data_IF_794266296920
#
_entry.id   IF_794266296920
#
_cell.length_a   1.000
_cell.length_b   1.000
_cell.length_c   1.000
_cell.angle_alpha   90.00
_cell.angle_beta   90.00
_cell.angle_gamma   90.00
#
_symmetry.space_group_name_H-M   'P 1'
#
loop_
_entity.id
_entity.type
_entity.pdbx_description
1 polymer ?
#
# COMPACT_ATOMS: atom_id res chain seq x y z
N UNK A 1 17.56 -1.71 9.37
CA UNK A 1 16.53 -2.86 8.79
C UNK A 1 15.47 -3.34 9.82
N UNK A 2 14.52 -3.63 9.80
CA UNK A 2 13.48 -4.39 10.99
C UNK A 2 13.32 -5.74 11.10
N UNK A 3 13.53 -6.09 12.28
CA UNK A 3 13.64 -7.80 12.14
C UNK A 3 12.63 -8.38 11.49
N UNK A 4 12.81 -9.29 10.62
CA UNK A 4 11.24 -9.86 10.18
C UNK A 4 10.78 -10.44 10.82
N UNK A 5 9.43 -10.29 10.68
CA UNK A 5 8.44 -10.72 11.63
C UNK A 5 7.68 -12.04 10.90
N UNK A 6 8.05 -12.28 9.58
CA UNK A 6 7.76 -13.63 8.80
C UNK A 6 6.14 -13.43 8.15
N UNK A 7 5.80 -12.42 8.18
CA UNK A 7 4.57 -11.83 8.08
C UNK A 7 4.51 -11.81 6.18
N UNK A 8 3.56 -11.44 5.33
CA UNK A 8 3.46 -10.81 4.19
C UNK A 8 2.23 -10.55 4.05
N UNK A 9 2.14 -9.47 3.62
CA UNK A 9 0.48 -8.76 3.27
C UNK A 9 0.49 -9.23 2.04
N UNK A 10 -0.67 -9.03 1.27
CA UNK A 10 -1.40 -8.74 0.36
C UNK A 10 -2.56 -7.91 0.03
N UNK A 11 -2.17 -6.92 -0.88
CA UNK A 11 -2.94 -5.91 -1.59
C UNK A 11 -2.91 -6.14 -2.70
N UNK A 12 -4.37 -6.80 -3.12
CA UNK A 12 -4.18 -6.41 -4.89
C UNK A 12 -5.38 -6.23 -5.83
N UNK A 13 -5.77 -5.86 -6.87
CA UNK A 13 -6.78 -5.57 -7.56
C UNK A 13 -7.74 -6.89 -8.50
N UNK A 14 -6.80 -8.44 -8.16
CA UNK A 14 -7.52 -8.91 -8.84
C UNK A 14 -8.75 -10.13 -8.15
N UNK A 15 -9.21 -9.95 -7.52
CA UNK A 15 -10.26 -10.40 -7.35
C UNK A 15 -10.32 -11.53 -6.09
N UNK A 16 -10.90 -12.32 -6.38
CA UNK A 16 -10.90 -13.71 -5.77
C UNK A 16 -11.41 -14.79 -6.35
N UNK A 17 -12.03 -14.65 -7.72
CA UNK A 17 -12.56 -15.74 -8.76
C UNK A 17 -11.86 -16.75 -9.69
N UNK A 18 -10.70 -15.98 -9.38
CA UNK A 18 -8.93 -16.26 -10.25
C UNK A 18 -8.58 -16.82 -9.36
N UNK A 19 -7.23 -17.31 -10.01
CA UNK A 19 -6.00 -18.10 -9.42
C UNK A 19 -5.02 -17.08 -8.93
N UNK A 20 -5.34 -16.08 -9.43
CA UNK A 20 -3.92 -15.26 -9.10
C UNK A 20 -3.42 -15.20 -8.12
N UNK A 21 -4.02 -14.88 -7.13
CA UNK A 21 -3.79 -14.70 -5.91
C UNK A 21 -3.19 -15.72 -4.82
N UNK A 22 -3.57 -16.94 -5.59
CA UNK A 22 -3.86 -18.50 -4.84
C UNK A 22 -2.40 -19.05 -5.65
N UNK A 23 -1.82 -18.54 -6.84
CA UNK A 23 -0.60 -18.63 -6.85
C UNK A 23 0.83 -17.21 -6.67
N UNK A 24 0.12 -16.52 -5.99
CA UNK A 24 1.29 -15.36 -5.52
C UNK A 24 1.66 -16.34 -4.14
N UNK A 25 0.35 -16.50 -3.26
CA UNK A 25 0.32 -17.72 -2.04
C UNK A 25 1.26 -18.61 -2.15
N UNK A 26 1.48 -19.68 -3.48
CA UNK A 26 1.72 -20.67 -3.52
C UNK A 26 3.57 -20.30 -3.64
N UNK A 27 4.05 -19.07 -4.48
CA UNK A 27 5.04 -18.77 -4.48
C UNK A 27 5.84 -18.39 -3.31
N UNK A 28 5.01 -17.54 -2.36
CA UNK A 28 5.70 -17.29 -1.22
C UNK A 28 5.81 -18.18 -0.26
N UNK A 29 5.02 -18.93 0.01
CA UNK A 29 4.66 -20.53 1.02
C UNK A 29 6.24 -21.43 0.04
N UNK A 30 6.34 -21.63 -1.19
CA UNK A 30 7.34 -22.24 -1.25
C UNK A 30 8.85 -21.88 -1.28
N UNK A 31 8.92 -20.84 -1.16
CA UNK A 31 10.33 -20.07 -1.06
C UNK A 31 10.54 -19.84 0.82
N UNK A 32 9.46 -19.32 1.79
CA UNK A 32 9.30 -20.12 3.31
C UNK A 32 7.99 -20.55 4.04
N UNK A 33 8.05 -21.54 3.93
CA UNK A 33 7.08 -22.23 4.53
C UNK A 33 6.30 -21.98 5.49
N UNK A 34 7.07 -21.06 6.75
CA UNK A 34 6.78 -20.49 7.55
C UNK A 34 6.34 -19.42 7.47
N UNK A 35 5.62 -18.61 6.48
CA UNK A 35 5.14 -17.54 6.18
C UNK A 35 3.72 -17.38 6.47
N UNK A 36 3.23 -16.14 7.30
CA UNK A 36 2.22 -15.58 7.56
C UNK A 36 1.58 -14.94 6.48
N UNK A 37 0.71 -15.43 5.69
CA UNK A 37 0.40 -14.99 4.14
C UNK A 37 -0.90 -14.34 4.73
N UNK A 38 -1.04 -12.90 4.84
CA UNK A 38 -2.22 -12.27 5.38
C UNK A 38 -2.95 -11.23 3.90
N UNK A 39 -4.05 -11.45 3.99
CA UNK A 39 -5.07 -10.81 2.33
C UNK A 39 -5.14 -9.58 3.34
N UNK A 40 -4.86 -8.00 2.81
CA UNK A 40 -5.44 -6.96 3.24
C UNK A 40 -6.42 -6.93 2.40
N UNK A 41 -6.71 -7.24 1.04
CA UNK A 41 -8.17 -7.16 0.07
C UNK A 41 -7.50 -7.70 -1.16
N UNK A 42 -8.35 -7.93 -1.43
CA UNK A 42 -7.99 -8.56 -3.04
C UNK A 42 -9.45 -7.23 -4.32
N UNK A 43 -10.45 -6.70 -4.01
CA UNK A 43 -12.00 -6.32 -4.01
C UNK A 43 -11.07 -4.91 -4.30
N UNK A 44 -10.18 -4.40 -4.44
CA UNK A 44 -9.89 -2.88 -4.83
C UNK A 44 -10.25 -2.78 -5.74
N UNK A 45 -10.85 -1.90 -6.52
CA UNK A 45 -11.27 -1.57 -8.17
C UNK A 45 -9.97 -1.89 -9.16
N UNK A 46 -10.52 -2.04 -10.01
CA UNK A 46 -9.76 -2.56 -11.34
C UNK A 46 -8.80 -1.04 -11.25
N UNK A 47 -7.50 -1.40 -11.44
CA UNK A 47 -6.76 -0.14 -11.83
C UNK A 47 -6.85 1.37 -10.89
N UNK A 48 -7.36 0.95 -9.70
CA UNK A 48 -7.86 1.55 -8.70
C UNK A 48 -6.71 1.84 -7.77
N UNK A 49 -5.27 2.42 -8.36
CA UNK A 49 -4.13 2.75 -7.72
C UNK A 49 -4.51 4.05 -6.29
N UNK A 50 -5.07 5.29 -6.40
CA UNK A 50 -5.36 5.52 -5.73
C UNK A 50 -6.16 5.07 -4.53
N UNK A 51 -7.15 4.30 -4.74
CA UNK A 51 -7.71 4.02 -3.32
C UNK A 51 -7.48 2.52 -2.64
N UNK A 52 -6.48 2.11 -3.84
CA UNK A 52 -5.74 0.94 -3.31
C UNK A 52 -4.25 1.39 -2.13
N UNK A 53 -3.70 2.44 -2.78
CA UNK A 53 -2.51 3.11 -1.78
C UNK A 53 -3.09 3.60 -0.81
N UNK A 54 -4.63 3.93 -0.42
CA UNK A 54 -5.27 4.75 0.59
C UNK A 54 -5.80 3.08 1.94
N UNK A 55 -6.58 2.44 0.80
CA UNK A 55 -6.38 0.83 2.10
C UNK A 55 -5.41 0.62 2.52
N UNK A 56 -4.14 0.34 1.83
CA UNK A 56 -2.82 -0.22 2.04
C UNK A 56 -2.46 0.66 3.57
N UNK A 57 -2.61 2.18 3.07
CA UNK A 57 -2.03 3.02 4.39
C UNK A 57 -3.15 2.94 5.81
N UNK A 58 -4.48 2.63 5.57
CA UNK A 58 -5.40 2.57 6.25
C UNK A 58 -4.92 0.83 7.25
N UNK A 59 -4.21 0.02 6.64
CA UNK A 59 -4.09 -1.55 7.12
C UNK A 59 -2.67 -1.55 7.92
N UNK A 60 -1.64 -1.36 6.97
CA UNK A 60 -0.54 -1.28 7.07
C UNK A 60 0.46 -0.99 8.70
N UNK A 61 -0.42 0.11 8.87
CA UNK A 61 -0.38 0.64 10.41
C UNK A 61 -0.41 -0.12 11.44
N UNK A 62 -1.32 -0.71 11.87
CA UNK A 62 -1.36 -1.85 12.38
C UNK A 62 -0.77 -2.86 12.82
N UNK A 63 -0.12 -3.76 11.44
CA UNK A 63 0.75 -4.90 11.61
C UNK A 63 1.93 -4.50 12.58
N UNK A 64 2.78 -5.69 12.59
CA UNK A 64 4.09 -5.66 13.85
C UNK A 64 5.08 -5.37 12.53
N UNK A 65 6.20 -4.67 13.49
CA UNK A 65 7.39 -4.31 12.82
C UNK A 65 8.21 -5.34 12.02
N UNK A 66 8.42 -5.70 11.37
CA UNK A 66 9.23 -6.39 10.07
C UNK A 66 8.41 -6.85 9.04
N UNK A 67 7.27 -6.91 8.90
CA UNK A 67 5.80 -7.02 7.96
C UNK A 67 6.66 -6.56 6.59
N UNK A 68 6.20 -7.70 5.78
CA UNK A 68 6.28 -7.13 4.06
C UNK A 68 5.37 -7.05 3.43
N UNK A 69 4.90 -5.90 3.29
CA UNK A 69 3.17 -5.32 2.55
C UNK A 69 3.94 -5.39 0.85
N UNK A 70 2.89 -6.48 0.40
CA UNK A 70 3.21 -6.35 -1.19
C UNK A 70 1.54 -5.64 -1.77
N UNK A 71 1.74 -4.98 -2.66
CA UNK A 71 0.69 -3.96 -3.43
C UNK A 71 0.61 -4.66 -4.78
N UNK A 72 -0.37 -4.94 -5.38
CA UNK A 72 -0.35 -5.18 -7.16
C UNK A 72 -1.37 -4.85 -7.25
N UNK A 73 -1.54 -3.05 -7.59
CA UNK A 73 -3.00 -2.52 -8.55
C UNK A 73 -2.06 -1.93 -9.94
N UNK A 74 -2.01 -2.44 -10.62
CA UNK A 74 -1.14 -2.38 -11.78
C UNK A 74 -1.38 -2.31 -13.55
N UNK A 75 -2.62 -1.25 -13.72
CA UNK A 75 -2.90 -0.89 -14.98
C UNK A 75 -1.48 -1.27 -16.09
N UNK A 76 -0.57 -0.72 -15.28
CA UNK A 76 0.91 -0.45 -16.19
C UNK A 76 1.39 -1.78 -16.75
N UNK A 77 1.07 -2.67 -16.26
CA UNK A 77 1.55 -4.09 -16.32
C UNK A 77 2.24 -4.31 -17.62
N UNK A 78 3.37 -5.02 -17.96
CA UNK A 78 3.67 -4.84 -18.85
C UNK A 78 4.47 -3.83 -20.18
N UNK A 79 4.35 -2.72 -19.28
CA UNK A 79 5.23 -1.60 -19.54
C UNK A 79 6.27 -1.01 -18.72
N UNK A 80 7.19 0.04 -19.24
CA UNK A 80 8.10 0.13 -18.18
C UNK A 80 7.49 0.66 -16.77
N UNK A 81 7.97 0.12 -16.26
CA UNK A 81 7.70 0.73 -14.67
C UNK A 81 9.37 0.04 -13.88
N UNK A 82 9.47 0.71 -12.83
CA UNK A 82 10.46 0.12 -11.95
C UNK A 82 9.42 -0.92 -11.15
N UNK A 83 10.07 -1.70 -10.37
CA UNK A 83 9.17 -2.76 -9.40
C UNK A 83 10.28 -2.61 -8.28
N UNK A 84 9.34 -2.09 -7.38
CA UNK A 84 10.35 -1.57 -5.63
C UNK A 84 10.45 -2.37 -4.72
N UNK A 85 11.11 -2.21 -3.89
CA UNK A 85 10.67 -2.01 -2.67
C UNK A 85 11.16 -0.97 -1.85
N UNK A 86 10.60 -0.64 -0.56
CA UNK A 86 10.86 0.46 0.21
C UNK A 86 11.27 -0.18 1.18
N UNK A 87 12.11 0.15 1.80
CA UNK A 87 12.34 0.27 3.51
C UNK A 87 12.07 1.28 4.20
N UNK A 88 11.33 1.26 5.35
CA UNK A 88 10.60 2.12 6.38
C UNK A 88 10.78 1.98 7.47
N UNK A 89 10.73 2.68 8.68
CA UNK A 89 11.49 2.14 9.77
C UNK A 89 10.85 1.23 10.58
N UNK A 90 9.38 1.18 10.04
CA UNK A 90 9.13 -0.45 10.62
C UNK A 90 8.88 -1.89 9.50
N UNK A 91 8.48 -1.04 8.38
CA UNK A 91 7.82 -2.08 7.50
C UNK A 91 9.19 -2.13 6.18
N UNK A 92 8.66 -3.45 5.14
CA UNK A 92 9.01 -3.16 3.83
C UNK A 92 8.10 -3.29 2.75
N UNK A 93 7.99 -2.12 1.79
CA UNK A 93 6.85 -2.17 0.66
C UNK A 93 7.21 -3.04 -0.58
N UNK A 94 6.29 -3.66 -1.19
CA UNK A 94 6.63 -4.30 -2.68
C UNK A 94 5.71 -3.70 -3.48
N UNK A 95 6.15 -3.85 -4.53
CA UNK A 95 5.36 -3.25 -5.51
C UNK A 95 5.71 -2.83 -6.59
N UNK A 96 4.85 -2.02 -8.24
CA UNK A 96 5.23 -1.42 -8.80
C UNK A 96 5.54 0.57 -8.49
N UNK A 97 6.58 0.45 -9.16
CA UNK A 97 6.54 2.14 -9.45
C UNK A 97 5.38 2.76 -10.40
N UNK A 98 3.94 2.98 -9.37
CA UNK A 98 2.98 3.64 -9.49
C UNK A 98 2.15 4.66 -8.78
N UNK A 99 2.66 4.97 -7.67
CA UNK A 99 1.99 5.42 -6.59
C UNK A 99 1.70 4.46 -5.49
N UNK A 100 1.09 3.07 -5.89
CA UNK A 100 0.54 2.59 -5.13
C UNK A 100 1.03 2.27 -3.57
N UNK A 101 2.40 2.40 -3.73
CA UNK A 101 3.42 1.90 -2.33
C UNK A 101 3.27 3.33 -1.13
N UNK A 102 3.18 4.26 -2.09
CA UNK A 102 3.38 6.01 -1.82
C UNK A 102 2.78 6.21 -0.05
N UNK A 103 2.04 6.20 -0.20
CA UNK A 103 1.37 6.90 1.40
C UNK A 103 1.37 6.32 2.43
N UNK A 104 1.35 4.59 2.62
CA UNK A 104 1.52 3.78 3.40
C UNK A 104 3.36 3.95 3.90
N UNK A 105 4.17 3.88 3.07
CA UNK A 105 5.60 3.81 3.25
C UNK A 105 6.21 5.74 3.73
N UNK A 106 5.26 6.50 3.07
CA UNK A 106 6.05 7.95 3.43
C UNK A 106 4.89 7.98 5.05
N UNK A 107 4.12 7.74 5.36
CA UNK A 107 3.42 7.53 6.63
C UNK A 107 4.95 7.36 7.84
N UNK A 108 5.05 6.00 7.46
CA UNK A 108 6.12 5.09 8.51
C UNK A 108 7.08 5.72 8.33
N UNK A 109 7.76 6.81 7.32
CA UNK A 109 8.99 7.24 6.65
C UNK A 109 10.03 6.22 6.07
N UNK A 110 10.25 6.33 4.59
CA UNK A 110 11.39 5.82 4.27
C UNK A 110 12.63 5.77 4.64
N UNK A 111 13.64 5.22 4.19
CA UNK A 111 14.68 4.69 4.65
C UNK A 111 15.28 4.35 3.61
N UNK A 112 14.97 3.64 2.71
CA UNK A 112 15.90 3.16 1.64
C UNK A 112 14.57 2.95 0.01
N UNK A 113 14.93 2.73 -1.21
CA UNK A 113 14.41 2.64 -1.99
C UNK A 113 14.99 1.79 -3.34
N UNK A 114 14.73 0.65 -3.67
CA UNK A 114 15.35 -0.69 -4.67
C UNK A 114 15.15 -1.16 -5.49
N UNK A 115 15.24 -0.73 -6.50
CA UNK A 115 14.56 -1.87 -7.91
C UNK A 115 14.98 -2.67 -8.33
N UNK A 116 13.95 -3.85 -8.11
CA UNK A 116 14.53 -5.78 -8.92
C UNK A 116 14.90 -5.78 -9.77
N UNK A 117 15.81 -5.97 -9.92
CA UNK A 117 16.50 -5.96 -11.30
C UNK A 117 17.27 -6.71 -11.22
N UNK A 118 17.85 -7.89 -12.69
CA UNK A 118 18.37 -8.88 -12.53
C UNK A 118 19.02 -9.52 -11.43
N UNK A 119 17.61 -9.72 -10.41
CA UNK A 119 17.95 -10.90 -9.13
C UNK A 119 18.21 -12.27 -9.03
N UNK A 120 18.26 -12.99 -8.59
CA UNK A 120 18.63 -14.67 -8.96
C UNK A 120 17.82 -14.68 -8.01
N UNK A 121 17.11 -14.18 -6.88
CA UNK A 121 16.01 -14.39 -5.96
C UNK A 121 14.64 -14.39 -6.87
N UNK A 122 14.34 -13.91 -7.72
CA UNK A 122 13.43 -14.05 -8.90
C UNK A 122 13.34 -14.50 -9.68
N UNK A 123 12.02 -14.97 -10.25
CA UNK A 123 12.30 -15.61 -11.50
C UNK A 123 12.90 -14.91 -12.47
N UNK A 124 13.69 -15.15 -13.39
CA UNK A 124 14.67 -14.82 -14.85
C UNK A 124 13.54 -15.17 -15.69
N UNK A 125 12.66 -16.00 -15.80
CA UNK A 125 11.69 -16.14 -16.95
C UNK A 125 10.43 -15.29 -16.99
N UNK A 126 9.93 -14.37 -16.57
CA UNK A 126 9.20 -13.48 -16.39
C UNK A 126 7.88 -13.33 -17.28
N UNK A 127 6.55 -13.62 -17.00
CA UNK A 127 5.44 -13.76 -17.59
C UNK A 127 5.44 -11.86 -17.86
N UNK A 128 4.97 -11.52 -18.76
CA UNK A 128 4.91 -10.05 -19.25
C UNK A 128 3.93 -9.23 -18.56
N UNK A 129 2.70 -9.83 -17.95
CA UNK A 129 1.29 -9.86 -17.47
C UNK A 129 1.63 -10.73 -16.33
N UNK A 130 2.14 -10.73 -15.20
CA UNK A 130 2.35 -11.63 -13.94
C UNK A 130 3.43 -10.96 -12.74
N UNK A 131 3.58 -9.92 -13.37
CA UNK A 131 5.04 -9.58 -12.05
C UNK A 131 4.32 -9.70 -10.24
N UNK A 132 3.30 -9.63 -10.19
CA UNK A 132 2.89 -10.06 -8.99
C UNK A 132 3.03 -11.66 -8.32
N UNK A 133 3.38 -12.65 -9.64
CA UNK A 133 3.63 -13.98 -9.16
C UNK A 133 5.27 -13.71 -9.37
N UNK A 134 5.83 -13.62 -10.50
CA UNK A 134 7.15 -13.44 -10.97
C UNK A 134 7.77 -12.54 -10.45
N UNK A 135 7.99 -11.45 -9.61
CA UNK A 135 8.77 -11.48 -9.05
C UNK A 135 8.22 -10.32 -7.90
N UNK A 136 7.24 -9.99 -6.89
CA UNK A 136 6.48 -9.16 -6.09
C UNK A 136 6.91 -10.24 -5.31
N UNK A 137 5.78 -11.24 -5.14
CA UNK A 137 5.52 -12.86 -4.34
C UNK A 137 7.31 -13.07 -3.71
N UNK A 138 7.91 -13.23 -4.71
CA UNK A 138 9.07 -13.71 -4.42
C UNK A 138 10.24 -13.01 -3.98
N UNK A 139 10.59 -11.79 -4.13
CA UNK A 139 10.89 -10.94 -3.53
C UNK A 139 10.53 -10.55 -1.93
N UNK A 140 9.33 -10.58 -1.54
CA UNK A 140 8.57 -10.61 -0.57
C UNK A 140 8.92 -11.40 0.23
N UNK A 141 8.53 -12.48 -0.12
CA UNK A 141 9.20 -13.88 0.80
C UNK A 141 10.89 -13.78 0.92
N UNK A 142 11.39 -13.47 0.70
CA UNK A 142 12.92 -12.79 0.63
C UNK A 142 13.29 -11.95 1.30
N UNK A 143 12.71 -10.97 1.40
CA UNK A 143 12.60 -10.11 2.65
C UNK A 143 11.93 -10.55 4.00
N UNK A 144 11.25 -11.02 4.14
CA UNK A 144 10.30 -12.05 5.21
C UNK A 144 10.98 -13.18 5.82
N UNK A 145 12.14 -13.69 5.03
CA UNK A 145 13.08 -14.39 5.23
C UNK A 145 14.55 -13.75 5.91
N UNK A 146 14.94 -12.59 5.85
CA UNK A 146 15.78 -11.89 6.21
C UNK A 146 16.93 -11.76 5.27
N UNK A 147 16.74 -11.90 3.93
CA UNK A 147 17.66 -11.04 2.61
C UNK A 147 17.32 -9.70 2.79
N UNK A 148 19.00 -9.15 2.86
CA UNK A 148 18.56 -7.70 2.83
C UNK A 148 18.07 -7.09 1.57
N UNK A 149 17.51 -6.03 1.25
CA UNK A 149 17.10 -5.55 -0.24
C UNK A 149 17.98 -5.16 -1.43
N UNK A 150 19.62 -4.97 -0.67
CA UNK A 150 20.58 -4.69 -1.73
C UNK A 150 21.04 -6.44 -2.83
N UNK A 151 20.40 -7.46 -2.23
CA UNK A 151 20.62 -8.62 -2.81
C UNK A 151 19.44 -8.49 -3.77
N UNK A 152 18.58 -8.33 -3.62
CA UNK A 152 17.19 -8.29 -4.58
C UNK A 152 16.92 -7.17 -5.24
N UNK A 153 17.77 -5.99 -5.04
CA UNK A 153 17.77 -4.90 -6.18
C UNK A 153 19.06 -3.76 -6.25
N UNK A 154 18.71 -3.07 -7.08
CA UNK A 154 19.54 -1.53 -6.90
C UNK A 154 19.08 -0.52 -6.27
N UNK A 155 20.08 0.07 -5.07
CA UNK A 155 19.87 1.52 -4.91
C UNK A 155 19.21 2.27 -5.78
N UNK A 156 18.15 2.93 -5.34
CA UNK A 156 17.72 4.39 -6.13
C UNK A 156 17.20 5.39 -5.34
N UNK A 157 17.59 6.66 -5.55
CA UNK A 157 16.95 7.85 -4.62
C UNK A 157 15.36 7.60 -4.57
N UNK A 158 14.88 7.82 -2.80
CA UNK A 158 13.91 7.59 -2.75
C UNK A 158 12.79 8.77 -3.04
N UNK A 159 13.50 10.25 -3.97
CA UNK A 159 12.95 10.91 -4.47
C UNK A 159 12.23 10.73 -5.54
N UNK A 160 12.55 10.11 -6.83
CA UNK A 160 12.39 9.15 -7.64
C UNK A 160 10.69 8.96 -8.03
N UNK A 161 10.57 7.70 -6.79
CA UNK A 161 9.40 7.55 -6.21
C UNK A 161 7.97 7.97 -7.27
N UNK A 162 7.44 7.08 -7.48
CA UNK A 162 5.91 8.03 -7.81
C UNK A 162 5.02 8.49 -6.29
N UNK A 163 4.48 9.21 -6.51
CA UNK A 163 3.29 9.77 -5.68
C UNK A 163 1.67 9.36 -6.33
N UNK A 164 0.99 8.93 -5.19
CA UNK A 164 -0.32 9.23 -5.32
C UNK A 164 -0.71 10.72 -4.88
N UNK A 165 -1.26 11.27 -6.00
CA UNK A 165 -1.64 12.80 -5.48
C UNK A 165 -3.01 12.40 -4.60
N UNK A 166 -2.67 13.27 -3.09
CA UNK A 166 -4.06 13.71 -2.25
C UNK A 166 -3.87 14.90 -2.23
N UNK A 167 -4.89 15.95 -2.62
CA UNK A 167 -5.09 16.96 -2.46
C UNK A 167 -4.82 17.48 -0.88
N UNK A 168 -3.88 18.91 -0.59
CA UNK A 168 -3.95 19.47 0.38
C UNK A 168 -4.58 19.86 1.51
N UNK A 169 -5.59 19.36 2.21
CA UNK A 169 -6.69 19.62 3.13
C UNK A 169 -6.66 21.32 3.41
N UNK A 170 -7.60 22.14 3.16
CA UNK A 170 -7.53 23.80 3.38
C UNK A 170 -8.31 24.00 4.76
N UNK A 171 -7.89 24.78 5.86
CA UNK A 171 -8.30 25.10 7.06
C UNK A 171 -8.50 26.93 6.45
N UNK A 172 -9.39 27.19 6.89
CA UNK A 172 -10.13 28.82 7.51
C UNK A 172 -10.91 28.83 8.34
N UNK A 173 -10.72 29.40 9.26
CA UNK A 173 -10.78 29.71 10.71
C UNK A 173 -11.58 28.50 11.33
N UNK A 174 -13.04 28.16 11.08
CA UNK A 174 -13.69 26.77 11.44
C UNK A 174 -13.81 26.17 10.18
N UNK A 175 -13.61 26.42 9.57
CA UNK A 175 -14.00 25.92 8.47
C UNK A 175 -13.02 24.53 7.60
N UNK A 176 -12.71 23.38 7.62
CA UNK A 176 -11.96 22.06 7.17
C UNK A 176 -12.55 21.81 5.80
N UNK A 177 -11.78 22.09 4.39
CA UNK A 177 -12.01 21.82 3.18
C UNK A 177 -11.46 20.63 3.23
N UNK A 178 -11.47 19.08 2.05
CA UNK A 178 -10.65 18.54 1.83
C UNK A 178 -11.60 17.57 0.81
N UNK A 179 -10.71 16.67 0.81
CA UNK A 179 -11.72 15.96 -0.68
C UNK A 179 -12.05 14.33 0.28
N UNK A 180 -12.95 13.64 -0.16
CA UNK A 180 -13.33 12.23 -0.01
C UNK A 180 -12.55 11.42 -0.49
N UNK A 181 -11.57 10.66 0.19
CA UNK A 181 -10.77 9.35 -0.34
C UNK A 181 -11.03 8.07 -0.40
N UNK A 182 -11.98 7.74 -0.15
CA UNK A 182 -13.09 6.70 -0.25
C UNK A 182 -14.16 6.78 0.21
N UNK A 183 -15.17 5.65 -0.25
CA UNK A 183 -16.26 5.43 0.14
C UNK A 183 -15.97 3.99 0.53
N UNK A 184 -16.61 3.24 1.93
CA UNK A 184 -16.22 2.36 2.13
C UNK A 184 -17.56 1.54 2.51
N UNK A 185 -17.46 0.06 2.75
CA UNK A 185 -18.90 -0.53 2.08
C UNK A 185 -19.69 -0.44 2.82
N UNK A 186 -19.82 -0.02 4.23
CA UNK A 186 -20.46 0.51 5.25
C UNK A 186 -21.08 1.81 4.52
N UNK A 187 -21.19 2.72 3.62
CA UNK A 187 -21.00 4.17 3.13
C UNK A 187 -20.45 5.37 3.93
N UNK A 188 -19.62 4.46 4.63
CA UNK A 188 -18.60 5.78 5.10
C UNK A 188 -17.92 6.42 4.22
N UNK A 189 -18.14 7.78 4.34
CA UNK A 189 -16.81 8.82 3.27
C UNK A 189 -15.60 9.17 4.06
N UNK A 190 -14.51 8.39 3.90
CA UNK A 190 -13.04 8.75 4.15
C UNK A 190 -12.73 10.34 3.72
N UNK A 191 -12.69 11.23 4.85
CA UNK A 191 -11.52 12.61 4.25
C UNK A 191 -10.08 12.21 3.75
N UNK A 192 -9.53 13.36 3.38
CA UNK A 192 -7.87 13.95 3.66
C UNK A 192 -8.29 14.55 4.91
N UNK A 193 -9.02 14.53 5.74
CA UNK A 193 -9.22 15.64 6.77
C UNK A 193 -8.75 14.98 7.93
N UNK A 194 -7.39 15.39 8.88
CA UNK A 194 -6.18 15.04 9.44
C UNK A 194 -6.93 15.66 10.91
N UNK A 195 -7.02 14.91 12.15
CA UNK A 195 -7.49 14.83 13.48
C UNK A 195 -6.64 16.71 13.43
N UNK A 196 -5.52 16.54 13.42
CA UNK A 196 -4.70 18.21 13.45
C UNK A 196 -5.57 19.05 12.95
N UNK A 197 -6.03 19.02 11.66
CA UNK A 197 -6.66 20.51 11.15
C UNK A 197 -7.78 20.49 11.64
N UNK A 198 -8.57 19.43 12.20
CA UNK A 198 -9.89 19.36 13.14
C UNK A 198 -9.62 20.08 14.43
N UNK A 199 -8.47 19.71 15.07
CA UNK A 199 -7.80 20.35 16.61
C UNK A 199 -9.21 19.95 17.86
N UNK A 200 -9.12 20.49 18.75
CA UNK A 200 -9.84 19.93 19.80
C UNK A 200 -11.49 19.93 19.42
N UNK A 201 -12.35 19.22 18.58
CA UNK A 201 -13.26 18.96 19.05
C UNK A 201 -13.97 18.05 20.15
N UNK A 202 -14.85 17.80 20.95
CA UNK A 202 -15.50 17.38 22.07
C UNK A 202 -16.23 16.38 21.39
N UNK A 203 -16.31 15.24 21.72
CA UNK A 203 -17.25 13.97 21.18
C UNK A 203 -18.55 14.64 21.97
N UNK A 204 -19.66 14.17 21.01
CA UNK A 204 -20.76 14.75 20.59
C UNK A 204 -21.02 16.23 20.43
N UNK A 205 -20.41 16.74 20.37
CA UNK A 205 -20.48 18.64 19.95
C UNK A 205 -20.47 18.25 17.99
N UNK A 206 -21.84 18.83 17.70
CA UNK A 206 -22.59 18.65 16.45
C UNK A 206 -21.29 19.56 15.62
N UNK A 207 -21.28 18.79 14.79
CA UNK A 207 -20.56 19.87 13.65
C UNK A 207 -21.35 19.62 12.02
N UNK A 208 -21.23 20.35 11.20
CA UNK A 208 -21.80 20.24 9.83
C UNK A 208 -21.02 20.06 8.92
N UNK A 209 -21.41 18.81 8.16
CA UNK A 209 -20.39 18.51 6.82
C UNK A 209 -21.00 18.99 5.55
N UNK A 210 -20.59 19.29 4.56
CA UNK A 210 -21.15 19.39 3.55
C UNK A 210 -20.34 18.52 2.08
N UNK A 211 -21.01 17.91 1.39
CA UNK A 211 -20.42 16.73 0.79
C UNK A 211 -21.58 16.76 -0.58
N UNK A 212 -20.97 16.89 -1.78
CA UNK A 212 -21.84 16.72 -2.93
C UNK A 212 -23.31 17.66 -3.11
N UNK A 213 -22.96 19.10 -2.92
CA UNK A 213 -24.15 19.96 -2.68
C UNK A 213 -25.16 20.01 -1.39
N UNK A 214 -24.87 18.71 -0.61
CA UNK A 214 -25.28 17.60 0.39
C UNK A 214 -25.55 18.50 2.16
N UNK A 215 -25.84 18.97 2.94
CA UNK A 215 -25.32 19.39 4.46
C UNK A 215 -26.24 18.78 5.37
N UNK A 216 -25.41 17.88 6.03
CA UNK A 216 -25.57 16.88 7.26
C UNK A 216 -25.12 17.80 9.02
N UNK A 217 -25.61 17.62 9.62
CA UNK A 217 -25.40 18.25 10.86
C UNK A 217 -25.59 16.84 11.86
N UNK A 218 -24.05 16.32 12.07
CA UNK A 218 -23.94 15.14 13.17
C UNK A 218 -23.48 15.26 14.05
N UNK A 219 -22.95 14.69 15.18
CA UNK A 219 -22.38 14.38 16.26
C UNK A 219 -21.16 14.16 15.89
N UNK A 220 -19.65 14.99 16.72
CA UNK A 220 -18.51 14.38 16.37
C UNK A 220 -18.32 13.32 17.18
N UNK A 221 -17.92 12.19 16.50
CA UNK A 221 -17.51 10.86 17.41
C UNK A 221 -15.86 11.12 17.53
#
# INVERSE_FOLDING_TARGET
MPVPARIVTLLTDFGTRDHYVASMKGVLLGIEPRLQVIDVSHDVPKFGVRRAAITLAQAAKFFPRGTVHVAVVDPGVGTPRKHLILETKRFFFVGPDNGVLSIAAEEDGIKGAYEIRGSRYVFQERSNTFAGRDVFAPAAAHLAKGLPPERLGEEIDPSEIKKVGIGEPRKSGRRVEGEILAIDEFGNLVTNITRSLVGELKFGKAITGKVGGSSLKVPFL
#
